data_IF_219602796031
#
_entry.id   IF_219602796031
#
_cell.length_a   1.000
_cell.length_b   1.000
_cell.length_c   1.000
_cell.angle_alpha   90.00
_cell.angle_beta   90.00
_cell.angle_gamma   90.00
#
_symmetry.space_group_name_H-M   'P 1'
#
loop_
_entity.id
_entity.type
_entity.pdbx_description
1 polymer ?
#
# COMPACT_ATOMS: atom_id res chain seq x y z
N UNK A 1 19.43 -47.22 -30.29
CA UNK A 1 18.90 -46.94 -28.62
C UNK A 1 20.34 -46.74 -28.24
N UNK A 2 20.20 -45.19 -27.76
CA UNK A 2 20.65 -44.63 -26.69
C UNK A 2 20.53 -43.13 -26.58
N UNK A 3 19.19 -42.67 -26.47
CA UNK A 3 17.98 -41.62 -26.25
C UNK A 3 18.42 -41.21 -24.88
N UNK A 4 19.84 -41.66 -24.12
CA UNK A 4 19.95 -41.24 -22.93
C UNK A 4 20.96 -39.72 -23.08
N UNK A 5 20.31 -38.87 -23.83
CA UNK A 5 20.55 -37.04 -23.63
C UNK A 5 19.56 -36.66 -22.66
N UNK A 6 19.55 -37.63 -21.39
CA UNK A 6 18.79 -37.05 -20.33
C UNK A 6 18.93 -35.62 -19.75
N UNK A 7 17.54 -34.72 -19.35
CA UNK A 7 17.73 -33.23 -19.13
C UNK A 7 18.37 -32.68 -18.65
N UNK A 8 17.79 -31.68 -19.93
CA UNK A 8 18.33 -30.20 -19.78
C UNK A 8 18.41 -29.75 -18.19
N UNK A 9 19.19 -29.93 -17.61
CA UNK A 9 19.64 -29.51 -16.04
C UNK A 9 19.33 -27.91 -15.67
N UNK A 10 18.25 -27.86 -15.73
CA UNK A 10 17.72 -25.90 -15.28
C UNK A 10 16.24 -25.68 -15.35
N UNK A 11 15.37 -26.89 -16.33
CA UNK A 11 13.87 -26.01 -16.15
C UNK A 11 12.96 -26.08 -15.33
N UNK A 12 13.74 -26.66 -13.87
CA UNK A 12 13.30 -27.38 -12.60
C UNK A 12 13.13 -25.62 -11.40
N UNK A 13 14.24 -24.79 -11.58
CA UNK A 13 14.70 -23.79 -10.76
C UNK A 13 13.93 -22.24 -10.85
N UNK A 14 13.70 -22.22 -12.21
CA UNK A 14 12.74 -21.27 -12.63
C UNK A 14 11.58 -21.02 -12.60
N UNK A 15 11.17 -22.20 -11.82
CA UNK A 15 9.76 -22.65 -11.92
C UNK A 15 9.32 -22.39 -10.18
N UNK A 16 10.04 -21.96 -9.06
CA UNK A 16 9.63 -22.52 -8.39
C UNK A 16 9.12 -21.00 -7.66
N UNK A 17 8.07 -20.55 -7.45
CA UNK A 17 7.12 -19.89 -6.86
C UNK A 17 7.60 -19.10 -5.07
N UNK A 18 8.47 -19.18 -5.18
CA UNK A 18 9.33 -18.48 -4.01
C UNK A 18 9.18 -16.99 -3.50
N UNK A 19 8.98 -16.43 -2.67
CA UNK A 19 9.27 -14.85 -2.35
C UNK A 19 10.18 -14.78 -2.60
N UNK A 20 10.25 -13.90 -4.08
CA UNK A 20 11.50 -13.25 -4.24
C UNK A 20 11.44 -11.86 -3.57
N UNK A 21 12.52 -11.18 -3.95
CA UNK A 21 13.04 -9.83 -3.33
C UNK A 21 11.79 -8.41 -4.15
N UNK A 22 11.32 -9.18 -4.95
CA UNK A 22 10.20 -7.70 -5.38
C UNK A 22 8.69 -8.07 -4.53
N UNK A 23 8.74 -8.80 -4.34
CA UNK A 23 7.48 -9.41 -3.40
C UNK A 23 7.85 -8.89 -1.84
N UNK A 24 9.09 -8.87 -1.25
CA UNK A 24 9.74 -8.32 -0.20
C UNK A 24 9.19 -6.86 -0.50
N UNK A 25 9.87 -6.23 -1.72
CA UNK A 25 9.51 -5.06 -1.50
C UNK A 25 8.45 -4.59 -1.24
N UNK A 26 7.67 -4.97 -2.13
CA UNK A 26 5.91 -4.98 -2.29
C UNK A 26 5.18 -4.56 -0.93
N UNK A 27 5.68 -5.56 -0.40
CA UNK A 27 4.94 -5.90 0.95
C UNK A 27 5.48 -4.35 1.97
N UNK A 28 6.84 -4.37 1.79
CA UNK A 28 7.22 -3.04 2.10
C UNK A 28 6.58 -1.80 2.28
N UNK A 29 6.25 -1.59 0.72
CA UNK A 29 5.83 0.07 0.06
C UNK A 29 4.31 -0.07 0.92
N UNK A 30 3.41 -1.86 0.60
CA UNK A 30 2.42 -1.57 1.11
C UNK A 30 1.99 -0.87 2.80
N UNK A 31 2.73 -1.60 3.63
CA UNK A 31 3.62 -1.01 4.81
C UNK A 31 3.34 0.69 5.05
N UNK A 32 3.97 1.24 3.97
CA UNK A 32 4.74 2.57 4.43
C UNK A 32 3.34 3.39 3.64
N UNK A 33 2.52 3.11 2.58
CA UNK A 33 1.81 3.42 1.87
C UNK A 33 0.17 3.17 2.90
N UNK A 34 0.60 2.44 4.14
CA UNK A 34 -0.55 2.63 4.90
C UNK A 34 -0.08 3.44 6.13
N UNK A 35 1.06 3.24 6.45
CA UNK A 35 1.61 4.61 7.74
C UNK A 35 1.18 5.96 7.21
N UNK A 36 1.44 6.25 5.67
CA UNK A 36 1.18 7.57 5.41
C UNK A 36 -0.11 7.87 5.62
N UNK A 37 -0.88 7.15 4.88
CA UNK A 37 -3.06 7.21 5.23
C UNK A 37 -2.92 6.90 6.08
N UNK A 38 -2.53 6.38 7.19
CA UNK A 38 -3.33 6.92 9.17
C UNK A 38 -2.41 8.04 9.43
N UNK A 39 -1.40 8.64 9.09
CA UNK A 39 -1.04 9.82 8.85
C UNK A 39 -1.77 10.94 8.68
N UNK A 40 -1.86 11.02 7.24
CA UNK A 40 -2.66 11.83 6.58
C UNK A 40 -4.79 11.46 7.41
N UNK A 41 -4.75 10.42 7.50
CA UNK A 41 -6.53 10.29 8.50
C UNK A 41 -6.07 11.28 9.79
N UNK A 42 -5.31 10.84 10.52
CA UNK A 42 -5.04 12.06 12.14
C UNK A 42 -5.54 13.13 11.59
N UNK A 43 -4.69 13.28 10.57
CA UNK A 43 -4.10 15.15 9.94
C UNK A 43 -5.74 15.25 10.02
N UNK A 44 -6.57 15.00 9.01
CA UNK A 44 -7.62 15.33 8.76
C UNK A 44 -8.81 15.10 9.56
N UNK A 45 -8.70 14.24 10.61
CA UNK A 45 -9.48 14.18 11.75
C UNK A 45 -9.76 15.79 12.61
N UNK A 46 -8.77 16.50 12.21
CA UNK A 46 -8.46 17.88 13.36
C UNK A 46 -8.82 18.84 12.26
N UNK A 47 -8.91 18.48 11.31
CA UNK A 47 -9.34 19.59 10.42
C UNK A 47 -11.20 19.57 10.17
N UNK A 48 -11.21 18.76 9.78
CA UNK A 48 -13.04 17.97 10.23
C UNK A 48 -13.97 18.77 10.97
N UNK A 49 -14.99 19.16 10.31
CA UNK A 49 -15.73 19.94 11.08
C UNK A 49 -16.40 19.13 11.91
N UNK A 50 -16.85 17.76 11.53
CA UNK A 50 -17.41 16.92 12.24
C UNK A 50 -16.71 15.85 12.47
N UNK A 51 -15.01 16.29 12.58
CA UNK A 51 -13.98 15.43 13.07
C UNK A 51 -14.53 13.80 12.01
N UNK A 52 -15.09 13.93 11.08
CA UNK A 52 -14.66 12.80 9.70
C UNK A 52 -14.26 13.24 8.69
N UNK A 53 -12.95 12.65 8.70
CA UNK A 53 -12.03 12.86 7.35
C UNK A 53 -12.33 12.20 5.99
N UNK A 54 -13.64 11.60 6.15
CA UNK A 54 -14.28 10.89 4.80
C UNK A 54 -15.27 12.08 4.10
N UNK A 55 -16.02 12.62 5.31
CA UNK A 55 -16.58 13.61 4.61
C UNK A 55 -16.32 14.88 3.94
N UNK A 56 -17.04 15.08 2.78
CA UNK A 56 -16.46 15.95 1.86
C UNK A 56 -17.34 17.59 2.65
N UNK A 57 -15.91 18.90 2.41
CA UNK A 57 -16.42 19.98 2.69
C UNK A 57 -17.39 20.21 1.90
N UNK A 58 -18.21 21.56 1.86
CA UNK A 58 -18.87 22.32 0.36
C UNK A 58 -17.47 22.92 0.06
N UNK A 59 -18.04 23.32 -0.89
CA UNK A 59 -16.98 23.91 -2.26
C UNK A 59 -16.87 25.20 -1.29
N UNK A 60 -17.91 25.74 -1.09
CA UNK A 60 -18.34 27.23 -0.81
C UNK A 60 -18.35 27.79 0.52
N UNK A 61 -17.56 26.81 1.47
CA UNK A 61 -17.63 26.97 3.01
C UNK A 61 -17.02 25.85 3.54
N UNK A 62 -15.58 26.41 3.87
CA UNK A 62 -14.67 25.84 4.90
C UNK A 62 -15.08 26.20 5.96
N UNK A 63 -15.17 25.38 6.73
CA UNK A 63 -15.46 25.12 8.52
C UNK A 63 -14.12 24.46 8.92
N UNK A 64 -13.95 25.47 9.96
CA UNK A 64 -13.18 24.75 10.78
C UNK A 64 -13.31 24.71 12.06
N UNK A 65 -12.83 23.58 13.00
CA UNK A 65 -13.43 23.22 14.08
C UNK A 65 -12.79 24.45 15.25
N UNK A 66 -11.98 25.34 15.18
CA UNK A 66 -11.76 25.98 16.20
C UNK A 66 -11.25 27.30 16.00
N UNK A 67 -12.59 28.03 14.54
CA UNK A 67 -12.80 29.26 14.54
C UNK A 67 -12.80 30.29 15.57
N UNK A 68 -13.15 29.64 16.84
CA UNK A 68 -13.64 30.87 17.66
C UNK A 68 -13.33 30.63 19.26
N UNK A 69 -11.51 30.62 19.10
CA UNK A 69 -11.09 30.85 20.43
C UNK A 69 -10.13 32.55 20.73
#
# INVERSE_FOLDING_TARGET
MSQFGMKMPGGRRARSGGLDVYTGLLFLMVLVLGAAATLMYFAAVKVSPDKNPLKLQDANRIILPNVDK
#
